data_IF_714991604715
#
_entry.id   IF_714991604715
#
_cell.length_a   1.000
_cell.length_b   1.000
_cell.length_c   1.000
_cell.angle_alpha   90.00
_cell.angle_beta   90.00
_cell.angle_gamma   90.00
#
_symmetry.space_group_name_H-M   'P 1'
#
loop_
_entity.id
_entity.type
_entity.pdbx_description
1 polymer ?
#
# COMPACT_ATOMS: atom_id res chain seq x y z
N UNK A 1 -46.38 16.31 -16.09
CA UNK A 1 -45.59 16.81 -14.44
C UNK A 1 -45.35 18.24 -14.45
N UNK A 2 -45.55 17.74 -13.36
CA UNK A 2 -45.23 19.41 -12.23
C UNK A 2 -44.09 20.53 -12.50
N UNK A 3 -44.48 21.70 -12.52
CA UNK A 3 -42.58 21.90 -12.66
C UNK A 3 -42.03 22.53 -11.06
N UNK A 4 -40.92 22.21 -10.95
CA UNK A 4 -40.21 22.37 -10.16
C UNK A 4 -39.54 24.33 -9.99
N UNK A 5 -40.44 25.18 -8.82
CA UNK A 5 -40.08 26.18 -9.13
C UNK A 5 -39.41 26.58 -7.97
N UNK A 6 -38.47 27.51 -8.14
CA UNK A 6 -37.05 27.91 -6.87
C UNK A 6 -37.14 29.17 -6.86
N UNK A 7 -36.71 29.41 -6.12
CA UNK A 7 -35.85 31.01 -5.60
C UNK A 7 -34.84 31.65 -4.85
N UNK A 8 -33.99 31.87 -5.47
CA UNK A 8 -32.68 32.00 -5.21
C UNK A 8 -32.15 33.21 -5.05
N UNK A 9 -31.25 33.35 -3.61
CA UNK A 9 -30.71 34.50 -3.08
C UNK A 9 -29.54 35.01 -4.27
N UNK A 10 -29.37 36.61 -4.54
CA UNK A 10 -28.19 36.86 -4.78
C UNK A 10 -28.11 36.67 -6.64
N UNK A 11 -27.61 35.21 -6.75
CA UNK A 11 -27.91 34.99 -8.80
C UNK A 11 -28.23 33.58 -8.57
N UNK A 12 -27.94 33.04 -9.87
CA UNK A 12 -28.64 31.89 -10.63
C UNK A 12 -28.11 30.62 -9.72
N UNK A 13 -27.30 30.62 -8.75
CA UNK A 13 -26.09 29.59 -8.11
C UNK A 13 -26.46 29.79 -6.59
N UNK A 14 -27.14 30.40 -6.09
CA UNK A 14 -27.07 31.44 -4.87
C UNK A 14 -28.02 30.37 -4.01
N UNK A 15 -28.29 30.36 -2.58
CA UNK A 15 -29.03 29.52 -1.70
C UNK A 15 -30.66 29.38 -2.17
N UNK A 16 -31.27 28.13 -2.41
CA UNK A 16 -32.67 28.50 -2.36
C UNK A 16 -33.26 28.73 -0.95
N UNK A 17 -33.97 30.10 -1.49
CA UNK A 17 -34.72 30.96 -0.23
C UNK A 17 -36.48 30.56 0.00
N UNK A 18 -37.47 30.08 -1.14
CA UNK A 18 -38.66 29.86 -1.83
C UNK A 18 -38.67 28.42 -2.33
N UNK A 19 -39.01 27.39 -2.34
CA UNK A 19 -39.44 26.88 -3.07
C UNK A 19 -41.19 26.07 -3.40
N UNK A 20 -41.56 25.62 -4.39
CA UNK A 20 -42.62 25.44 -5.01
C UNK A 20 -43.00 24.20 -6.04
N UNK A 21 -43.84 23.32 -6.33
CA UNK A 21 -44.55 22.75 -7.20
C UNK A 21 -45.20 23.31 -7.78
N UNK A 22 -45.55 23.77 -9.18
CA UNK A 22 -46.50 23.59 -10.16
C UNK A 22 -47.58 22.58 -9.81
N UNK A 23 -49.32 22.81 -10.18
CA UNK A 23 -49.85 21.94 -9.98
C UNK A 23 -50.13 21.48 -11.61
N UNK A 24 -50.92 20.51 -11.68
CA UNK A 24 -51.06 19.91 -13.49
C UNK A 24 -51.58 20.55 -14.33
N UNK A 25 -52.02 21.84 -13.95
CA UNK A 25 -52.56 22.84 -15.14
C UNK A 25 -51.18 24.18 -15.39
N UNK A 26 -49.76 23.75 -14.25
CA UNK A 26 -48.90 24.48 -14.53
C UNK A 26 -49.37 25.77 -13.64
N UNK A 27 -49.87 26.23 -12.56
CA UNK A 27 -50.01 26.79 -12.29
C UNK A 27 -48.92 26.74 -10.65
N UNK A 28 -48.95 28.04 -10.16
CA UNK A 28 -47.99 27.93 -8.93
C UNK A 28 -48.21 29.09 -8.22
N UNK A 29 -48.31 29.59 -6.93
CA UNK A 29 -48.31 30.46 -5.80
C UNK A 29 -46.71 30.58 -5.43
N UNK A 30 -46.05 31.35 -5.09
CA UNK A 30 -44.82 32.04 -3.80
C UNK A 30 -45.38 33.10 -3.14
N UNK A 31 -45.46 33.39 -1.93
CA UNK A 31 -45.69 34.45 -1.30
C UNK A 31 -44.55 34.69 -0.93
N UNK A 32 -43.54 36.24 -1.50
CA UNK A 32 -42.23 36.53 -1.59
C UNK A 32 -42.13 37.34 -0.29
N UNK A 33 -41.69 37.55 0.38
CA UNK A 33 -41.32 38.72 1.52
C UNK A 33 -40.51 39.99 0.90
N UNK A 34 -41.16 41.02 0.86
CA UNK A 34 -40.11 42.07 0.32
C UNK A 34 -38.74 42.33 1.06
N UNK A 35 -37.87 41.86 0.56
CA UNK A 35 -36.32 42.31 1.72
C UNK A 35 -35.48 42.81 0.38
N UNK A 36 -34.44 43.62 0.65
CA UNK A 36 -33.61 44.28 -0.40
C UNK A 36 -32.42 43.48 -1.16
N UNK A 37 -32.67 41.89 -1.22
CA UNK A 37 -31.79 40.91 -1.69
C UNK A 37 -31.64 40.74 -3.15
N UNK A 38 -31.27 41.04 -4.08
CA UNK A 38 -31.74 40.10 -5.52
C UNK A 38 -32.06 38.79 -5.24
N UNK A 39 -33.01 38.36 -5.80
CA UNK A 39 -33.77 37.09 -5.89
C UNK A 39 -33.73 36.52 -7.23
N UNK A 40 -33.32 35.48 -7.33
CA UNK A 40 -33.46 34.71 -8.98
C UNK A 40 -34.75 33.64 -9.23
N UNK A 41 -35.30 33.53 -10.13
CA UNK A 41 -36.17 32.40 -10.18
C UNK A 41 -35.75 31.85 -11.14
N UNK A 42 -35.95 30.36 -10.79
CA UNK A 42 -35.52 29.29 -11.56
C UNK A 42 -36.39 28.05 -11.39
N UNK A 43 -36.64 27.96 -13.23
CA UNK A 43 -38.25 26.69 -13.08
C UNK A 43 -37.60 25.69 -13.99
N UNK A 44 -37.46 24.56 -13.54
CA UNK A 44 -37.37 23.34 -14.25
C UNK A 44 -38.12 22.30 -14.33
N UNK A 45 -38.03 21.70 -15.06
CA UNK A 45 -39.00 20.49 -16.04
C UNK A 45 -38.37 19.20 -16.75
N UNK A 46 -38.36 18.43 -16.25
CA UNK A 46 -37.86 17.13 -17.21
C UNK A 46 -38.31 17.40 -18.53
N UNK A 47 -37.30 17.12 -19.38
CA UNK A 47 -37.32 17.36 -21.13
C UNK A 47 -37.62 18.43 -21.41
N UNK A 48 -37.34 19.72 -20.77
CA UNK A 48 -37.56 21.22 -20.97
C UNK A 48 -35.80 21.91 -20.38
N UNK A 49 -35.67 23.02 -21.23
CA UNK A 49 -34.71 23.96 -20.70
C UNK A 49 -34.91 24.62 -19.78
N UNK A 50 -33.90 24.51 -18.80
CA UNK A 50 -34.29 25.63 -17.32
C UNK A 50 -34.83 26.67 -17.49
N UNK A 51 -35.26 27.74 -16.95
CA UNK A 51 -35.53 29.08 -17.24
C UNK A 51 -34.76 29.41 -16.06
N UNK A 52 -34.22 30.38 -16.27
CA UNK A 52 -33.51 31.69 -15.24
C UNK A 52 -34.09 33.06 -15.32
N UNK A 53 -34.34 33.28 -14.41
CA UNK A 53 -34.60 35.13 -14.83
C UNK A 53 -34.24 35.80 -13.22
N UNK A 54 -33.67 37.24 -13.27
CA UNK A 54 -33.81 38.09 -11.86
C UNK A 54 -35.17 38.41 -11.64
N UNK A 55 -35.42 38.48 -10.81
CA UNK A 55 -36.69 39.15 -9.85
C UNK A 55 -36.48 40.93 -9.20
N UNK A 56 -36.42 41.50 -10.37
CA UNK A 56 -36.96 43.01 -9.88
C UNK A 56 -38.04 43.33 -8.90
N UNK A 57 -37.85 44.08 -7.85
CA UNK A 57 -38.68 44.80 -6.78
C UNK A 57 -38.80 46.25 -7.48
N UNK A 58 -40.03 46.80 -7.22
CA UNK A 58 -41.57 46.03 -6.93
C UNK A 58 -41.95 45.21 -7.83
N UNK A 59 -42.07 44.00 -7.97
CA UNK A 59 -43.10 43.36 -9.24
C UNK A 59 -44.35 43.81 -8.97
N UNK A 60 -44.11 44.53 -10.29
CA UNK A 60 -45.66 45.17 -10.70
C UNK A 60 -46.91 44.83 -11.30
N UNK A 61 -46.93 43.55 -11.63
CA UNK A 61 -48.18 42.32 -11.66
C UNK A 61 -48.08 41.00 -10.98
N UNK A 62 -48.85 40.50 -9.99
CA UNK A 62 -48.70 39.62 -9.14
C UNK A 62 -48.53 38.64 -10.21
N UNK A 63 -48.94 38.35 -11.17
CA UNK A 63 -49.00 37.01 -12.10
C UNK A 63 -48.07 37.33 -13.64
N UNK A 64 -47.25 36.07 -13.57
CA UNK A 64 -46.16 36.14 -14.73
C UNK A 64 -45.97 34.32 -15.35
N UNK A 65 -46.65 34.70 -16.61
CA UNK A 65 -46.74 33.64 -17.27
C UNK A 65 -45.22 32.89 -17.90
N UNK A 66 -44.33 32.15 -17.56
CA UNK A 66 -43.35 31.05 -18.06
C UNK A 66 -43.35 30.18 -19.17
N UNK A 67 -42.90 31.13 -20.27
CA UNK A 67 -42.92 29.46 -21.23
C UNK A 67 -41.71 28.77 -21.54
N UNK A 68 -41.69 27.55 -21.29
CA UNK A 68 -40.58 26.47 -20.82
C UNK A 68 -40.21 26.14 -22.60
N UNK A 69 -38.75 26.20 -22.77
CA UNK A 69 -38.49 25.71 -24.12
C UNK A 69 -38.54 24.17 -24.05
N UNK A 70 -38.83 22.72 -24.84
CA UNK A 70 -38.46 21.88 -24.81
C UNK A 70 -36.89 21.57 -25.43
N UNK A 71 -36.61 20.68 -24.16
CA UNK A 71 -34.63 20.57 -24.40
C UNK A 71 -34.53 19.48 -26.54
N UNK A 72 -34.48 19.81 -27.20
CA UNK A 72 -34.75 18.74 -28.41
C UNK A 72 -33.36 18.25 -28.15
N UNK A 73 -31.89 18.56 -27.53
CA UNK A 73 -30.74 18.15 -27.49
C UNK A 73 -30.79 16.74 -27.33
N UNK A 74 -29.65 15.61 -27.76
CA UNK A 74 -29.57 14.27 -27.09
C UNK A 74 -28.55 14.54 -25.86
N UNK A 75 -29.44 14.20 -25.02
CA UNK A 75 -28.20 14.36 -23.50
C UNK A 75 -27.05 13.37 -23.67
N UNK A 76 -25.79 13.67 -23.41
CA UNK A 76 -24.15 13.43 -23.87
C UNK A 76 -24.45 11.93 -23.33
N UNK A 77 -24.47 10.74 -23.99
CA UNK A 77 -24.34 9.48 -23.53
C UNK A 77 -23.32 9.81 -22.47
N UNK A 78 -23.79 9.18 -21.00
CA UNK A 78 -22.76 8.89 -19.85
C UNK A 78 -22.16 7.81 -20.55
N UNK A 79 -21.17 7.89 -20.95
CA UNK A 79 -20.16 6.84 -20.78
C UNK A 79 -19.27 6.16 -19.93
N UNK A 80 -20.69 5.48 -19.27
CA UNK A 80 -19.81 4.68 -17.57
C UNK A 80 -18.46 3.62 -18.41
N UNK A 81 -17.09 4.37 -18.53
CA UNK A 81 -16.58 2.99 -18.88
C UNK A 81 -16.18 2.19 -17.53
N UNK A 82 -17.02 1.80 -17.25
CA UNK A 82 -16.79 0.55 -15.87
C UNK A 82 -15.64 0.01 -16.20
N UNK A 83 -14.44 0.81 -15.30
CA UNK A 83 -13.04 0.01 -15.82
C UNK A 83 -12.57 -1.16 -14.61
N UNK A 84 -12.52 -2.00 -15.58
CA UNK A 84 -12.61 -3.60 -14.92
C UNK A 84 -11.22 -3.96 -13.95
N UNK A 85 -11.86 -4.55 -13.13
CA UNK A 85 -10.86 -5.08 -11.74
C UNK A 85 -9.68 -5.27 -12.12
N UNK A 86 -9.26 -6.38 -13.12
CA UNK A 86 -8.11 -6.69 -13.46
C UNK A 86 -8.41 -6.21 -15.24
N UNK A 87 -6.59 -6.03 -15.35
CA UNK A 87 -6.80 -5.57 -17.22
C UNK A 87 -5.36 -6.58 -17.07
N UNK A 88 -5.15 -7.05 -18.48
CA UNK A 88 -3.96 -7.48 -18.75
C UNK A 88 -3.66 -6.91 -20.07
N UNK A 89 -2.22 -6.64 -19.93
CA UNK A 89 -1.94 -5.86 -21.53
C UNK A 89 -0.19 -6.30 -21.45
N UNK A 90 -0.15 -7.39 -22.40
CA UNK A 90 1.16 -7.77 -22.80
C UNK A 90 1.27 -8.50 -21.71
N UNK A 91 2.58 -9.08 -20.89
CA UNK A 91 3.15 -9.51 -20.16
C UNK A 91 2.99 -8.70 -18.25
N UNK A 92 1.90 -8.20 -18.49
CA UNK A 92 1.68 -6.66 -16.96
C UNK A 92 -0.10 -7.45 -17.34
N UNK A 93 -0.34 -7.68 -15.99
CA UNK A 93 -1.24 -7.81 -15.17
C UNK A 93 -1.91 -6.64 -14.06
N UNK A 94 -2.93 -5.91 -14.54
CA UNK A 94 -3.29 -4.82 -13.68
C UNK A 94 -4.66 -5.21 -12.68
N UNK A 95 -4.00 -4.60 -11.57
CA UNK A 95 -5.28 -4.65 -10.59
C UNK A 95 -5.70 -3.46 -9.91
N UNK A 96 -6.93 -3.40 -9.64
CA UNK A 96 -7.62 -1.96 -9.32
C UNK A 96 -7.34 -2.16 -8.06
N UNK A 97 -6.64 -1.69 -7.10
CA UNK A 97 -6.43 -1.42 -5.65
C UNK A 97 -8.38 -1.41 -5.14
N UNK A 98 -8.74 -0.43 -5.55
CA UNK A 98 -10.70 0.11 -4.98
C UNK A 98 -10.99 -1.04 -5.10
N UNK A 99 -11.03 -1.90 -6.26
CA UNK A 99 -11.88 -3.54 -6.64
C UNK A 99 -11.71 -4.05 -5.54
N UNK A 100 -10.30 -4.51 -4.98
CA UNK A 100 -9.86 -5.39 -3.84
C UNK A 100 -9.91 -4.70 -2.37
N UNK A 101 -9.43 -3.69 -2.20
CA UNK A 101 -10.13 -3.35 -0.71
C UNK A 101 -11.22 -3.53 0.15
N UNK A 102 -11.30 -4.41 1.28
CA UNK A 102 -11.96 -4.88 2.09
C UNK A 102 -12.73 -3.97 3.40
N UNK A 103 -11.56 -3.10 3.60
CA UNK A 103 -11.36 -1.94 4.38
C UNK A 103 -11.07 -2.35 5.47
N UNK A 104 -10.32 -3.18 5.97
CA UNK A 104 -9.94 -3.98 7.28
C UNK A 104 -8.10 -4.36 6.88
N UNK A 105 -7.99 -3.87 5.64
CA UNK A 105 -6.39 -4.00 5.47
C UNK A 105 -5.56 -3.57 6.14
N UNK A 106 -4.47 -4.10 6.89
CA UNK A 106 -3.45 -3.29 7.98
C UNK A 106 -2.28 -2.84 7.51
N UNK A 107 -1.95 -3.56 5.98
CA UNK A 107 -0.55 -3.63 5.01
C UNK A 107 -0.95 -4.35 3.79
N UNK A 108 -0.02 -3.51 3.40
CA UNK A 108 0.13 -4.48 1.94
C UNK A 108 0.28 -5.84 0.97
N UNK A 109 0.51 -6.33 2.47
CA UNK A 109 0.37 -7.63 2.55
C UNK A 109 -1.19 -8.27 2.49
N UNK A 110 -2.27 -7.92 3.45
CA UNK A 110 -3.15 -8.09 3.64
C UNK A 110 -4.08 -7.78 2.67
N UNK A 111 -3.59 -6.40 2.05
CA UNK A 111 -4.49 -6.04 0.41
C UNK A 111 -3.88 -7.58 -0.81
N UNK A 112 -2.66 -7.50 -0.70
CA UNK A 112 -2.63 -8.79 -2.10
C UNK A 112 -2.61 -10.00 -1.53
N UNK A 113 -3.34 -10.60 -0.11
CA UNK A 113 -4.01 -11.91 0.05
C UNK A 113 -5.39 -11.97 -1.04
N UNK A 114 -5.52 -10.44 -1.03
CA UNK A 114 -7.33 -10.54 -1.77
C UNK A 114 -7.03 -10.54 -3.41
N UNK A 115 -5.92 -10.44 -3.87
CA UNK A 115 -5.63 -10.64 -5.15
C UNK A 115 -5.52 -11.47 -6.06
N UNK A 116 -6.75 -12.02 -6.57
CA UNK A 116 -6.60 -13.31 -7.43
C UNK A 116 -4.93 -14.18 -7.84
N UNK A 117 -4.52 -15.02 -7.97
CA UNK A 117 -3.33 -15.27 -8.11
C UNK A 117 -2.09 -15.13 -7.59
N UNK A 118 -2.22 -14.03 -6.66
CA UNK A 118 -1.14 -14.08 -5.68
C UNK A 118 -1.10 -14.15 -4.36
N UNK A 119 -0.09 -15.38 -3.77
CA UNK A 119 0.16 -15.85 -2.69
C UNK A 119 1.45 -15.04 -1.97
N UNK A 120 0.75 -15.06 -0.49
CA UNK A 120 2.11 -14.74 0.24
C UNK A 120 2.75 -15.74 1.43
N UNK A 121 3.81 -15.78 1.69
CA UNK A 121 3.91 -16.69 2.37
C UNK A 121 4.11 -15.78 4.21
N UNK A 122 4.44 -16.83 5.20
CA UNK A 122 4.41 -16.09 6.56
C UNK A 122 5.81 -15.27 6.64
N UNK A 123 6.80 -14.69 6.06
CA UNK A 123 7.39 -14.16 5.67
C UNK A 123 7.37 -12.90 4.84
N UNK A 124 6.38 -12.59 4.31
CA UNK A 124 5.93 -11.82 3.64
C UNK A 124 6.25 -11.78 1.54
N UNK A 125 6.98 -12.71 1.37
CA UNK A 125 7.12 -13.38 -0.12
C UNK A 125 5.85 -13.53 -0.93
N UNK A 126 6.40 -12.82 -2.18
CA UNK A 126 5.12 -13.01 -3.05
C UNK A 126 5.39 -13.48 -3.99
N UNK A 127 4.26 -14.41 -4.18
CA UNK A 127 4.10 -15.12 -5.44
C UNK A 127 2.80 -15.09 -6.34
N UNK A 128 2.92 -15.01 -7.63
CA UNK A 128 2.07 -14.80 -8.75
C UNK A 128 1.75 -16.09 -9.70
N UNK A 129 0.22 -16.55 -9.77
CA UNK A 129 0.35 -18.05 -10.27
C UNK A 129 1.38 -18.92 -9.91
N UNK A 130 1.67 -19.11 -8.85
CA UNK A 130 2.89 -20.29 -8.00
C UNK A 130 5.00 -19.35 -8.93
N UNK A 131 4.84 -18.49 -9.49
CA UNK A 131 6.08 -17.83 -9.83
C UNK A 131 6.64 -16.71 -8.56
N UNK A 132 7.28 -17.24 -8.48
CA UNK A 132 8.42 -15.87 -7.43
C UNK A 132 8.03 -14.35 -7.56
N UNK A 133 7.79 -13.33 -6.82
CA UNK A 133 7.76 -12.42 -6.78
C UNK A 133 9.30 -12.08 -6.35
N UNK A 134 10.49 -11.55 -7.47
CA UNK A 134 11.68 -11.07 -7.59
C UNK A 134 12.13 -9.89 -6.39
N UNK A 135 11.23 -8.85 -6.99
CA UNK A 135 11.15 -7.23 -6.52
C UNK A 135 9.68 -6.81 -6.26
N UNK A 136 9.38 -6.16 -5.44
CA UNK A 136 8.76 -4.75 -5.27
C UNK A 136 8.95 -3.40 -5.52
N UNK A 137 8.51 -2.77 -6.58
CA UNK A 137 8.84 -2.00 -7.47
C UNK A 137 7.58 -0.57 -6.48
N UNK A 138 8.40 0.69 -6.62
CA UNK A 138 7.48 1.84 -6.21
C UNK A 138 7.41 2.87 -7.28
N UNK A 139 6.52 3.29 -8.31
CA UNK A 139 6.54 4.46 -8.97
C UNK A 139 7.45 3.65 -9.95
N UNK A 140 7.92 2.37 -10.28
CA UNK A 140 8.69 1.56 -11.29
C UNK A 140 10.06 1.68 -10.81
N UNK A 141 10.11 2.02 -9.70
CA UNK A 141 11.91 2.07 -9.09
C UNK A 141 11.56 1.23 -7.97
N UNK A 142 12.89 0.12 -8.10
CA UNK A 142 13.31 -0.67 -7.24
C UNK A 142 14.17 0.41 -5.66
N UNK A 143 13.27 0.03 -4.70
CA UNK A 143 13.79 0.66 -3.35
C UNK A 143 14.65 -0.24 -2.54
N UNK A 144 14.37 -1.50 -2.82
CA UNK A 144 14.35 -3.01 -1.78
C UNK A 144 14.97 -3.75 -2.16
N UNK A 145 15.23 -4.09 -3.69
CA UNK A 145 15.58 -4.83 -3.88
C UNK A 145 14.93 -6.77 -3.70
N UNK A 146 15.57 -7.57 -3.50
CA UNK A 146 14.72 -8.82 -2.57
C UNK A 146 14.50 -8.81 -1.50
N UNK A 147 14.62 -7.42 -0.70
CA UNK A 147 14.49 -7.73 0.48
C UNK A 147 13.75 -6.81 0.63
N UNK A 148 11.99 -7.39 -0.33
CA UNK A 148 10.47 -6.16 0.00
C UNK A 148 9.98 -6.94 1.35
N UNK A 149 10.37 -7.81 1.93
CA UNK A 149 9.26 -8.46 2.72
C UNK A 149 8.62 -7.54 3.93
N UNK A 150 9.83 -6.47 4.21
CA UNK A 150 9.29 -4.74 5.61
C UNK A 150 8.35 -4.25 4.93
N UNK A 151 8.41 -4.19 3.51
CA UNK A 151 7.36 -3.15 2.82
C UNK A 151 6.20 -4.04 2.38
N UNK A 152 5.75 -5.73 2.70
CA UNK A 152 4.71 -6.48 2.27
C UNK A 152 4.19 -6.11 3.82
N UNK A 153 5.15 -6.58 4.83
CA UNK A 153 4.41 -6.52 6.25
C UNK A 153 4.24 -5.14 7.39
N UNK A 154 4.69 -4.55 6.48
CA UNK A 154 4.37 -3.27 7.45
C UNK A 154 4.16 -1.39 6.74
N UNK A 155 4.08 -1.71 5.17
CA UNK A 155 3.49 -0.65 4.48
C UNK A 155 2.27 -0.81 4.56
N UNK A 156 1.35 0.27 5.19
CA UNK A 156 -0.68 0.53 4.55
C UNK A 156 -0.55 0.79 3.04
N UNK A 157 -1.59 0.39 2.75
CA UNK A 157 -2.15 0.72 1.56
C UNK A 157 -2.82 2.33 1.20
N UNK A 158 -3.02 3.32 1.64
CA UNK A 158 -3.26 4.53 1.91
C UNK A 158 -2.74 5.08 0.48
N UNK A 159 -3.46 5.82 -0.19
CA UNK A 159 -3.16 6.22 -1.56
C UNK A 159 -2.46 5.33 -2.83
N UNK A 160 -2.80 3.94 -2.40
CA UNK A 160 -2.22 3.38 -3.54
C UNK A 160 -3.53 2.84 -4.57
N UNK A 161 -2.86 2.86 -5.99
CA UNK A 161 -4.10 3.20 -7.15
C UNK A 161 -4.20 1.72 -8.08
N UNK A 162 -3.08 1.47 -8.03
CA UNK A 162 -3.06 -0.06 -9.17
C UNK A 162 -1.96 -1.06 -8.52
N UNK A 163 -1.62 -2.18 -8.93
CA UNK A 163 -0.46 -3.40 -8.70
C UNK A 163 -0.83 -3.97 -9.77
N UNK A 164 0.64 -3.81 -10.40
CA UNK A 164 0.74 -4.38 -11.51
C UNK A 164 2.03 -5.90 -11.93
N UNK A 165 1.40 -6.99 -11.81
CA UNK A 165 2.31 -7.66 -12.03
C UNK A 165 3.09 -7.82 -13.64
N UNK A 166 4.10 -7.38 -13.29
CA UNK A 166 4.87 -7.50 -14.88
C UNK A 166 5.49 -8.95 -14.63
N UNK A 167 5.25 -9.71 -15.58
CA UNK A 167 5.96 -10.89 -16.44
C UNK A 167 7.45 -10.68 -17.20
N UNK A 168 8.21 -11.28 -17.15
CA UNK A 168 9.41 -11.29 -17.88
C UNK A 168 10.26 -9.68 -18.27
N UNK A 169 9.80 -9.06 -16.60
CA UNK A 169 10.63 -7.75 -16.22
C UNK A 169 11.71 -7.82 -16.97
N UNK A 170 11.82 -6.46 -17.75
CA UNK A 170 13.68 -6.13 -18.04
C UNK A 170 14.03 -4.92 -17.21
N UNK A 171 14.64 -4.46 -16.68
CA UNK A 171 15.53 -3.48 -16.03
C UNK A 171 15.99 -2.61 -16.52
N UNK A 172 15.43 -1.82 -17.05
CA UNK A 172 15.68 -1.05 -17.98
C UNK A 172 17.11 -0.06 -17.33
N UNK A 173 17.38 -0.17 -15.99
CA UNK A 173 18.28 0.59 -15.59
C UNK A 173 20.06 -0.49 -15.58
N UNK A 174 19.69 -1.66 -16.00
CA UNK A 174 21.08 -2.57 -16.19
C UNK A 174 21.53 -2.40 -18.11
N UNK A 175 22.62 -2.61 -18.01
CA UNK A 175 22.40 -2.64 -19.83
C UNK A 175 21.66 -3.82 -20.14
N UNK A 176 21.40 -3.57 -21.73
CA UNK A 176 20.49 -4.70 -22.20
C UNK A 176 21.45 -6.21 -22.72
N UNK A 177 22.77 -5.87 -22.61
CA UNK A 177 23.30 -6.90 -22.50
C UNK A 177 23.84 -7.95 -21.30
N UNK A 178 23.42 -8.13 -20.13
CA UNK A 178 23.56 -8.38 -19.26
C UNK A 178 22.66 -9.85 -19.55
N UNK A 179 23.58 -11.11 -19.40
CA UNK A 179 22.96 -12.17 -19.71
C UNK A 179 21.50 -13.03 -18.60
N UNK A 180 21.17 -12.10 -17.90
CA UNK A 180 19.92 -12.08 -16.88
C UNK A 180 18.73 -11.20 -17.09
N UNK A 181 18.86 -10.96 -18.32
CA UNK A 181 17.38 -9.86 -19.32
C UNK A 181 16.20 -10.33 -19.20
N UNK A 182 15.28 -10.70 -18.61
CA UNK A 182 14.03 -11.21 -18.97
C UNK A 182 13.05 -12.42 -18.52
N UNK A 183 13.60 -12.44 -17.59
CA UNK A 183 12.80 -13.83 -16.77
C UNK A 183 12.42 -13.94 -15.44
N UNK A 184 12.17 -12.33 -15.05
CA UNK A 184 11.81 -11.92 -13.46
C UNK A 184 10.48 -12.00 -13.54
N UNK A 185 9.73 -11.52 -12.54
CA UNK A 185 8.33 -11.30 -12.42
C UNK A 185 8.04 -10.30 -11.19
N UNK A 186 7.96 -8.91 -11.31
CA UNK A 186 8.28 -7.95 -10.50
C UNK A 186 6.37 -7.53 -9.78
N UNK A 187 6.34 -7.02 -8.83
CA UNK A 187 5.15 -6.20 -8.67
C UNK A 187 5.18 -4.92 -8.65
N UNK A 188 4.71 -3.71 -9.69
CA UNK A 188 4.79 -2.50 -9.19
C UNK A 188 3.81 -2.09 -8.80
N UNK A 189 3.72 -0.83 -7.54
CA UNK A 189 2.85 0.00 -7.31
C UNK A 189 2.89 1.15 -7.77
N UNK A 190 1.48 1.21 -7.87
CA UNK A 190 1.01 2.56 -8.36
C UNK A 190 0.07 3.12 -7.54
N UNK A 191 0.99 4.62 -7.35
CA UNK A 191 -0.11 6.07 -6.12
C UNK A 191 -0.80 6.33 -7.34
N UNK A 192 -2.15 6.99 -6.95
CA UNK A 192 -3.16 7.94 -7.37
C UNK A 192 -2.84 9.31 -7.95
N UNK A 193 -1.49 9.95 -7.52
CA UNK A 193 -1.34 11.40 -7.76
C UNK A 193 0.49 10.89 -8.34
N UNK A 194 0.83 11.64 -9.15
CA UNK A 194 2.26 11.92 -9.43
C UNK A 194 3.12 13.13 -8.95
N UNK A 195 2.34 13.33 -7.89
CA UNK A 195 2.49 14.42 -7.30
C UNK A 195 3.53 14.49 -6.01
N UNK A 196 4.53 15.55 -5.29
CA UNK A 196 5.42 14.94 -3.89
C UNK A 196 3.93 14.65 -2.68
N UNK A 197 4.37 13.16 -2.49
CA UNK A 197 3.52 12.90 -1.59
C UNK A 197 4.21 12.64 -0.38
N UNK A 198 3.86 12.51 0.91
CA UNK A 198 4.52 12.65 2.49
C UNK A 198 3.05 11.37 2.76
N UNK A 199 3.03 10.19 3.41
CA UNK A 199 1.98 9.42 3.26
C UNK A 199 2.38 8.37 4.48
N UNK A 200 1.62 8.01 5.30
CA UNK A 200 2.26 6.82 6.03
C UNK A 200 0.89 6.14 7.28
N UNK A 201 1.47 5.14 7.73
CA UNK A 201 0.65 5.02 8.90
C UNK A 201 0.91 4.19 9.81
N UNK A 202 -0.04 4.69 11.01
CA UNK A 202 0.38 4.20 12.78
C UNK A 202 -0.27 2.92 12.97
N UNK A 203 -0.10 2.26 13.50
CA UNK A 203 -0.59 1.35 14.71
C UNK A 203 0.04 1.12 16.31
N UNK A 204 -1.06 1.02 17.06
CA UNK A 204 -0.90 1.16 18.53
C UNK A 204 -2.02 -0.26 18.73
N UNK A 205 -0.90 -1.02 19.47
CA UNK A 205 -1.93 -2.06 19.54
C UNK A 205 -1.36 -2.27 21.50
N UNK A 206 -2.38 -2.37 22.25
CA UNK A 206 -2.19 -2.83 23.68
C UNK A 206 -2.89 -3.92 24.16
N UNK A 207 -2.60 -5.17 24.81
CA UNK A 207 -2.86 -6.20 25.32
C UNK A 207 -2.90 -6.10 26.84
N UNK A 208 -3.87 -7.15 27.58
CA UNK A 208 -4.04 -7.12 28.62
C UNK A 208 -3.33 -8.87 29.32
N UNK A 209 -2.46 -8.62 29.73
CA UNK A 209 -2.24 -7.35 30.73
C UNK A 209 -1.11 -6.39 30.23
N UNK A 210 -0.95 -5.62 30.64
CA UNK A 210 -0.50 -4.03 30.52
C UNK A 210 1.07 -4.37 29.47
N UNK A 211 1.57 -5.84 29.39
CA UNK A 211 2.94 -5.73 29.07
C UNK A 211 2.91 -6.42 27.77
N UNK A 212 1.85 -6.35 26.86
CA UNK A 212 1.69 -6.51 25.82
C UNK A 212 1.25 -5.75 24.84
N UNK A 213 2.08 -5.21 24.08
CA UNK A 213 2.19 -4.06 22.82
C UNK A 213 2.81 -4.37 21.23
N UNK A 214 2.24 -3.42 20.73
CA UNK A 214 2.46 -3.38 19.28
C UNK A 214 2.78 -2.25 18.48
N UNK A 215 4.02 -1.60 17.86
CA UNK A 215 3.43 -0.66 17.61
C UNK A 215 4.31 -0.62 16.15
N UNK A 216 3.49 0.06 15.03
CA UNK A 216 3.88 -0.38 14.06
C UNK A 216 4.09 1.22 13.37
N UNK A 217 5.15 1.92 12.92
CA UNK A 217 5.22 2.99 11.80
C UNK A 217 5.61 3.49 10.82
N UNK A 218 5.21 3.72 9.91
CA UNK A 218 5.56 3.44 8.49
C UNK A 218 4.91 5.06 7.60
N UNK A 219 6.43 5.57 7.11
CA UNK A 219 6.19 7.07 6.27
C UNK A 219 6.87 6.37 4.81
N UNK A 220 5.91 6.99 3.91
CA UNK A 220 6.37 6.78 2.29
C UNK A 220 6.51 8.03 1.80
N UNK A 221 7.49 8.34 1.37
CA UNK A 221 7.87 9.54 0.91
C UNK A 221 8.24 9.91 -0.77
N UNK A 222 6.95 10.29 -1.76
CA UNK A 222 7.66 9.70 -3.26
C UNK A 222 7.34 11.56 -3.33
N UNK A 223 8.87 12.48 -3.31
CA UNK A 223 9.14 13.64 -3.72
C UNK A 223 10.12 13.72 -5.04
N UNK A 224 9.53 13.76 -6.08
CA UNK A 224 10.13 13.77 -7.39
C UNK A 224 11.46 13.03 -7.72
N UNK A 225 12.37 13.02 -7.72
CA UNK A 225 13.74 12.54 -7.62
C UNK A 225 14.63 11.64 -6.13
N UNK A 226 13.73 11.90 -5.00
CA UNK A 226 13.78 11.00 -3.83
C UNK A 226 12.50 10.73 -3.34
N UNK A 227 13.14 9.20 -3.14
CA UNK A 227 12.18 7.84 -2.90
C UNK A 227 12.50 7.65 -1.49
N UNK A 228 11.11 7.39 -0.48
CA UNK A 228 11.82 6.77 0.61
C UNK A 228 11.03 5.95 1.36
N UNK A 229 11.19 4.63 1.99
CA UNK A 229 10.31 3.96 2.79
C UNK A 229 11.19 3.63 4.03
N UNK A 230 10.48 4.21 5.51
CA UNK A 230 10.88 4.00 6.69
C UNK A 230 10.29 3.60 7.15
N UNK A 231 10.56 2.37 8.09
CA UNK A 231 9.62 1.49 9.38
C UNK A 231 10.09 1.70 10.42
N UNK A 232 9.26 1.70 11.40
CA UNK A 232 9.73 1.91 12.62
C UNK A 232 8.70 1.01 13.53
N UNK A 233 9.34 -0.53 14.10
CA UNK A 233 8.48 -1.44 14.98
C UNK A 233 9.02 -1.40 15.79
N UNK A 234 7.81 -1.69 16.91
CA UNK A 234 8.11 -2.33 18.26
C UNK A 234 7.15 -2.89 18.91
N UNK A 235 7.71 -4.57 19.33
CA UNK A 235 6.64 -4.87 19.95
C UNK A 235 7.12 -5.90 20.88
N UNK A 236 6.02 -6.47 21.57
CA UNK A 236 6.33 -7.64 22.74
C UNK A 236 4.92 -8.89 22.35
N UNK A 237 4.79 -9.06 21.58
CA UNK A 237 3.72 -10.16 20.63
C UNK A 237 4.21 -10.62 20.38
N UNK A 238 5.46 -11.91 20.08
CA UNK A 238 5.86 -12.85 19.59
C UNK A 238 5.92 -12.31 18.11
N UNK A 239 6.24 -11.17 17.70
CA UNK A 239 7.20 -10.75 16.33
C UNK A 239 8.14 -10.37 16.54
N UNK A 240 9.54 -11.70 16.07
CA UNK A 240 10.80 -11.41 16.25
C UNK A 240 10.93 -10.19 14.69
N UNK A 241 11.84 -9.23 14.83
CA UNK A 241 12.25 -8.55 13.92
C UNK A 241 13.62 -9.46 13.07
N UNK A 242 14.23 -9.88 13.90
CA UNK A 242 14.98 -11.17 12.97
C UNK A 242 14.40 -12.02 12.11
N UNK A 243 12.86 -12.56 12.10
CA UNK A 243 12.74 -13.48 11.47
C UNK A 243 11.93 -12.58 10.17
N UNK A 244 11.67 -11.20 10.46
CA UNK A 244 11.37 -10.86 8.99
C UNK A 244 12.71 -10.66 8.43
N UNK A 245 13.24 -9.95 8.87
CA UNK A 245 14.73 -9.88 7.86
C UNK A 245 15.31 -11.11 7.55
N UNK A 246 15.31 -11.88 8.38
CA UNK A 246 16.01 -13.14 7.57
C UNK A 246 15.00 -14.27 7.02
N UNK A 247 13.80 -13.71 6.80
CA UNK A 247 12.70 -14.25 5.86
C UNK A 247 12.89 -13.47 4.06
N UNK A 248 13.42 -12.38 4.73
CA UNK A 248 14.17 -11.91 3.41
C UNK A 248 15.44 -12.16 2.77
N UNK A 249 15.71 -12.93 3.52
CA UNK A 249 17.56 -13.57 3.09
C UNK A 249 17.30 -15.27 3.17
N UNK A 250 16.43 -15.54 3.53
CA UNK A 250 16.49 -17.38 3.43
C UNK A 250 16.49 -17.92 2.30
N UNK A 251 16.02 -16.45 1.16
CA UNK A 251 15.34 -17.20 -0.33
C UNK A 251 16.66 -16.91 -0.82
N UNK A 252 17.69 -15.87 -0.62
CA UNK A 252 18.81 -15.94 -1.44
C UNK A 252 19.67 -17.10 -1.61
N UNK A 253 19.61 -18.19 -0.89
CA UNK A 253 20.07 -19.73 -1.38
C UNK A 253 19.37 -20.01 -2.36
N UNK A 254 19.40 -19.05 -3.37
CA UNK A 254 19.03 -19.09 -4.98
C UNK A 254 20.36 -19.96 -5.63
N UNK A 255 20.26 -21.45 -5.70
CA UNK A 255 20.94 -22.18 -6.99
C UNK A 255 20.65 -21.23 -8.13
N UNK A 256 21.57 -20.62 -8.50
CA UNK A 256 22.41 -20.40 -9.98
C UNK A 256 21.73 -19.04 -10.44
N UNK A 257 22.04 -18.03 -9.21
CA UNK A 257 22.45 -16.16 -9.59
C UNK A 257 23.93 -16.03 -9.77
N UNK A 258 24.57 -16.25 -10.37
CA UNK A 258 25.68 -15.63 -10.51
C UNK A 258 25.94 -13.88 -10.39
N UNK A 259 25.67 -13.96 -8.92
CA UNK A 259 26.03 -12.47 -8.17
C UNK A 259 27.41 -12.23 -8.79
N UNK A 260 27.85 -10.81 -8.85
CA UNK A 260 29.24 -10.32 -9.42
C UNK A 260 30.05 -10.67 -8.10
N UNK A 261 30.63 -10.97 -7.84
CA UNK A 261 31.70 -11.40 -6.28
C UNK A 261 31.74 -10.56 -5.53
N UNK A 262 31.11 -10.76 -4.76
CA UNK A 262 31.69 -10.44 -3.39
C UNK A 262 30.18 -9.44 -2.29
N UNK A 263 29.21 -10.12 -2.86
CA UNK A 263 28.34 -9.64 -1.44
C UNK A 263 28.02 -10.98 -0.62
N UNK A 264 28.74 -11.05 0.38
CA UNK A 264 28.57 -12.13 1.62
C UNK A 264 27.13 -11.10 2.16
N UNK A 265 26.10 -11.68 1.26
CA UNK A 265 24.91 -11.46 2.20
C UNK A 265 25.25 -12.62 3.68
N UNK A 266 25.04 -11.65 4.84
CA UNK A 266 25.15 -12.35 6.22
C UNK A 266 24.56 -13.51 5.47
N UNK A 267 25.42 -14.89 5.83
CA UNK A 267 24.65 -16.13 6.85
C UNK A 267 23.44 -15.34 7.53
N UNK A 268 21.94 -15.68 7.18
CA UNK A 268 21.41 -15.35 8.11
C UNK A 268 21.86 -15.32 9.78
N UNK A 269 21.68 -13.91 10.51
CA UNK A 269 22.78 -13.88 11.14
C UNK A 269 21.76 -14.60 12.61
N UNK A 270 21.04 -15.61 12.68
CA UNK A 270 20.29 -15.94 13.55
C UNK A 270 20.06 -17.95 12.92
N UNK A 271 20.81 -18.46 13.06
CA UNK A 271 20.55 -19.69 13.12
C UNK A 271 19.34 -20.25 14.04
N UNK A 272 17.74 -20.20 13.23
CA UNK A 272 17.08 -20.96 14.22
C UNK A 272 17.48 -22.64 13.90
N UNK A 273 18.52 -23.33 14.53
CA UNK A 273 18.28 -24.23 14.76
C UNK A 273 17.26 -24.99 15.13
N UNK A 274 16.79 -24.32 16.05
CA UNK A 274 15.83 -24.80 17.36
C UNK A 274 14.29 -24.56 16.86
N UNK A 275 13.94 -26.06 16.24
CA UNK A 275 12.44 -26.73 16.65
C UNK A 275 11.39 -25.08 16.55
N UNK A 276 11.27 -24.47 15.41
CA UNK A 276 9.93 -23.94 15.36
C UNK A 276 9.13 -25.31 14.53
N UNK A 277 8.39 -25.61 15.47
CA UNK A 277 7.07 -26.77 15.52
C UNK A 277 6.02 -26.02 14.17
N UNK A 278 5.83 -27.37 12.99
CA UNK A 278 5.68 -27.04 11.98
C UNK A 278 4.28 -26.47 11.98
N UNK A 279 3.20 -26.19 13.17
CA UNK A 279 1.72 -25.94 12.88
C UNK A 279 1.77 -24.59 13.66
N UNK A 280 2.64 -23.98 14.72
CA UNK A 280 2.42 -22.83 15.77
C UNK A 280 3.16 -21.69 15.01
N UNK A 281 2.21 -20.74 15.03
CA UNK A 281 2.72 -19.51 14.79
C UNK A 281 3.59 -18.64 15.41
N UNK A 282 4.90 -18.39 14.98
CA UNK A 282 5.95 -17.77 15.90
C UNK A 282 5.34 -17.00 16.96
N UNK A 283 4.44 -15.80 16.73
CA UNK A 283 4.03 -15.28 17.45
C UNK A 283 3.28 -15.96 18.81
N UNK A 284 3.26 -17.30 19.02
CA UNK A 284 2.75 -18.22 20.29
C UNK A 284 3.99 -18.15 20.83
N UNK A 285 5.24 -18.75 20.04
CA UNK A 285 6.50 -19.47 20.90
C UNK A 285 7.38 -18.39 21.50
N UNK A 286 7.46 -17.13 21.34
CA UNK A 286 8.15 -16.37 21.98
C UNK A 286 7.36 -15.21 23.10
N UNK A 287 8.40 -15.05 24.21
CA UNK A 287 7.96 -14.22 24.86
C UNK A 287 9.07 -13.02 24.66
N UNK A 288 8.71 -11.59 24.28
CA UNK A 288 9.70 -10.70 23.09
C UNK A 288 9.94 -9.71 23.74
N UNK A 289 10.76 -8.45 23.19
CA UNK A 289 10.97 -7.29 23.34
C UNK A 289 11.72 -7.17 22.07
N UNK A 290 10.89 -6.57 21.04
CA UNK A 290 11.47 -6.73 19.45
C UNK A 290 11.71 -4.94 19.19
N UNK A 291 13.03 -4.43 18.69
CA UNK A 291 12.41 -3.71 17.93
C UNK A 291 13.37 -3.65 16.16
N UNK A 292 12.29 -2.96 15.29
CA UNK A 292 13.22 -2.64 14.06
C UNK A 292 13.05 -1.27 13.43
N UNK A 293 13.90 -1.01 12.52
CA UNK A 293 13.63 0.38 12.36
C UNK A 293 14.43 -0.37 10.25
N UNK A 294 13.81 0.35 9.62
CA UNK A 294 14.37 0.41 8.23
C UNK A 294 13.98 1.81 7.78
N UNK A 295 15.20 2.29 7.17
CA UNK A 295 15.17 3.12 5.74
C UNK A 295 15.92 2.45 4.44
N UNK A 296 14.28 2.66 3.46
CA UNK A 296 14.92 2.43 1.90
C UNK A 296 14.81 3.62 1.45
N UNK A 297 15.66 4.19 0.84
CA UNK A 297 16.35 5.42 0.29
C UNK A 297 16.55 5.39 -1.30
N UNK A 298 15.89 6.06 -1.95
CA UNK A 298 16.47 6.28 -3.68
C UNK A 298 16.43 7.49 -4.01
N UNK A 299 18.01 8.20 -4.35
CA UNK A 299 18.15 9.72 -4.82
C UNK A 299 17.83 9.12 -6.59
N UNK A 300 17.49 9.99 -7.44
CA UNK A 300 17.99 9.92 -9.25
C UNK A 300 18.37 11.28 -8.63
N UNK A 301 19.75 11.36 -8.65
CA UNK A 301 20.69 12.91 -8.78
C UNK A 301 20.56 13.32 -9.91
N UNK A 302 19.86 12.34 -11.39
CA UNK A 302 20.22 12.89 -12.45
C UNK A 302 19.99 11.81 -13.37
N UNK A 303 19.25 11.82 -14.65
CA UNK A 303 19.14 10.79 -15.13
C UNK A 303 20.20 9.54 -15.64
N UNK A 304 21.38 9.50 -15.47
CA UNK A 304 22.61 9.01 -15.16
C UNK A 304 22.69 8.59 -13.99
N UNK A 305 22.71 9.19 -12.77
CA UNK A 305 23.42 8.98 -11.26
C UNK A 305 21.56 8.59 -10.58
N UNK A 306 22.22 7.50 -9.82
CA UNK A 306 21.21 7.23 -9.35
C UNK A 306 21.86 6.47 -7.59
N UNK A 307 21.21 6.71 -6.66
CA UNK A 307 21.81 5.97 -4.95
C UNK A 307 20.85 5.75 -4.57
N UNK A 308 20.99 4.98 -3.82
CA UNK A 308 20.00 3.46 -3.34
C UNK A 308 21.08 3.28 -2.15
N UNK A 309 20.45 3.69 -0.96
CA UNK A 309 20.81 3.41 0.38
C UNK A 309 19.79 2.71 1.40
N UNK A 310 20.31 1.63 1.84
CA UNK A 310 19.02 0.74 2.69
C UNK A 310 19.75 0.21 4.19
N UNK A 311 19.13 0.94 5.32
CA UNK A 311 19.45 0.70 6.17
C UNK A 311 18.15 -0.48 6.77
N UNK A 312 18.82 -1.42 7.87
CA UNK A 312 18.27 -2.21 8.79
C UNK A 312 19.14 -2.40 10.06
N UNK A 313 18.04 -2.02 11.01
CA UNK A 313 18.36 -2.11 12.49
C UNK A 313 17.58 -2.98 13.43
N UNK A 314 17.74 -3.94 13.87
CA UNK A 314 16.66 -4.47 14.93
C UNK A 314 18.20 -5.17 16.10
N UNK A 315 16.57 -5.10 17.42
CA UNK A 315 17.21 -5.63 18.01
C UNK A 315 16.00 -6.76 18.88
N UNK A 316 16.22 -7.73 18.76
CA UNK A 316 15.35 -9.06 19.36
C UNK A 316 15.50 -9.77 20.86
N UNK A 317 14.92 -9.15 21.85
CA UNK A 317 15.50 -10.08 22.92
C UNK A 317 13.80 -10.46 23.22
N UNK A 318 14.51 -12.23 23.37
CA UNK A 318 13.52 -13.22 23.39
C UNK A 318 13.30 -13.88 23.79
N UNK A 319 12.22 -15.03 24.71
CA UNK A 319 12.54 -16.13 25.82
C UNK A 319 11.81 -17.13 24.95
N UNK A 320 12.44 -18.35 24.77
CA UNK A 320 11.56 -19.70 24.80
C UNK A 320 11.61 -20.85 25.50
N UNK A 321 10.77 -21.11 26.32
CA UNK A 321 10.40 -22.64 27.00
C UNK A 321 9.84 -23.71 26.63
N UNK A 322 10.33 -24.64 26.41
CA UNK A 322 9.53 -25.60 25.92
C UNK A 322 9.91 -27.17 26.83
N UNK A 323 9.19 -27.95 26.95
CA UNK A 323 9.32 -29.14 27.43
C UNK A 323 9.54 -30.32 26.31
N UNK A 324 9.82 -31.39 26.91
CA UNK A 324 9.83 -32.48 26.23
C UNK A 324 9.73 -33.51 27.15
N UNK A 325 9.06 -34.69 27.09
CA UNK A 325 8.74 -35.79 27.56
C UNK A 325 8.70 -37.03 26.97
N UNK A 326 9.67 -37.81 27.46
CA UNK A 326 10.26 -39.00 26.60
C UNK A 326 9.69 -39.92 27.53
N UNK A 327 9.06 -40.92 27.03
CA UNK A 327 8.39 -42.48 27.38
C UNK A 327 9.21 -43.36 27.46
N UNK A 328 9.79 -43.98 28.23
CA UNK A 328 10.76 -45.28 27.60
C UNK A 328 9.85 -46.15 28.24
N UNK A 329 9.48 -46.86 26.96
CA UNK A 329 8.21 -48.35 27.54
C UNK A 329 9.46 -49.15 27.80
N UNK A 330 9.70 -49.55 29.16
CA UNK A 330 10.48 -51.02 29.55
C UNK A 330 9.09 -51.98 30.01
N UNK A 331 9.67 -53.42 29.86
CA UNK A 331 8.83 -53.90 29.99
C UNK A 331 8.26 -54.62 31.58
N UNK A 332 9.10 -54.06 32.12
CA UNK A 332 8.28 -54.09 33.59
C UNK A 332 7.74 -52.97 34.37
N UNK A 333 8.51 -51.70 34.03
CA UNK A 333 7.67 -50.38 34.06
C UNK A 333 7.88 -48.99 33.46
N UNK A 334 7.47 -48.24 32.80
CA UNK A 334 7.23 -47.09 31.97
C UNK A 334 8.23 -46.10 32.92
N UNK A 335 9.48 -46.02 32.24
CA UNK A 335 10.09 -44.63 32.75
C UNK A 335 9.56 -43.57 31.80
N UNK A 336 9.29 -42.25 32.56
CA UNK A 336 8.35 -41.09 31.96
C UNK A 336 9.87 -39.74 31.90
N UNK A 337 10.71 -39.56 31.56
CA UNK A 337 11.70 -38.28 31.20
C UNK A 337 11.14 -37.42 30.78
N UNK A 338 10.89 -35.62 31.81
CA UNK A 338 10.42 -34.38 31.53
C UNK A 338 11.73 -34.25 32.14
N UNK A 339 11.59 -32.93 30.84
CA UNK A 339 13.04 -32.28 30.75
C UNK A 339 12.14 -30.39 30.07
N UNK A 340 12.37 -29.44 31.13
CA UNK A 340 11.84 -28.11 30.47
C UNK A 340 13.28 -27.40 30.40
N UNK A 341 13.48 -26.62 29.36
CA UNK A 341 14.55 -26.11 28.76
C UNK A 341 14.30 -24.41 28.24
N UNK A 342 14.76 -23.47 29.06
CA UNK A 342 14.63 -22.20 28.68
C UNK A 342 15.72 -21.68 27.92
N UNK A 343 15.53 -20.86 26.78
CA UNK A 343 16.61 -20.43 25.62
C UNK A 343 16.04 -18.38 26.26
N UNK A 344 16.88 -18.07 26.72
CA UNK A 344 16.88 -17.01 26.60
C UNK A 344 18.11 -16.16 25.27
N UNK A 345 17.56 -15.36 24.30
CA UNK A 345 18.26 -15.03 23.23
C UNK A 345 18.58 -13.05 23.43
N UNK A 346 19.04 -12.71 22.60
CA UNK A 346 19.52 -11.03 22.39
C UNK A 346 20.48 -11.06 20.68
N UNK A 347 19.38 -10.67 20.16
CA UNK A 347 19.85 -10.67 18.66
C UNK A 347 20.35 -9.41 17.84
N UNK A 348 21.35 -8.24 17.66
CA UNK A 348 21.32 -7.39 17.75
C UNK A 348 21.79 -7.15 15.98
N UNK A 349 21.14 -6.71 14.91
CA UNK A 349 22.21 -6.11 13.49
C UNK A 349 21.63 -5.02 13.68
N UNK A 350 23.07 -4.44 13.11
CA UNK A 350 23.36 -2.85 12.02
C UNK A 350 23.44 -3.33 10.71
N UNK A 351 23.22 -3.36 9.75
CA UNK A 351 23.16 -3.29 8.52
C UNK A 351 22.99 -2.11 6.90
N UNK A 352 23.66 -1.57 7.01
CA UNK A 352 23.72 -0.27 6.20
C UNK A 352 24.25 -0.94 4.62
N UNK A 353 23.79 -0.57 3.77
CA UNK A 353 24.12 -0.50 2.65
C UNK A 353 23.57 0.54 1.48
N UNK A 354 24.80 0.99 0.76
CA UNK A 354 25.13 1.67 -0.46
C UNK A 354 25.06 1.14 -1.54
N UNK A 355 24.40 1.46 -2.90
CA UNK A 355 24.42 1.19 -4.43
C UNK A 355 24.24 2.53 -5.03
N UNK A 356 25.40 3.67 -5.18
CA UNK A 356 26.20 4.08 -6.61
C UNK A 356 25.93 3.95 -7.81
N UNK A 357 24.59 3.67 -9.02
CA UNK A 357 24.63 3.54 -10.09
C UNK A 357 24.95 4.82 -10.56
N UNK A 358 26.33 4.41 -11.47
CA UNK A 358 26.19 5.82 -12.67
C UNK A 358 26.42 5.02 -14.36
N UNK A 359 25.59 5.08 -15.20
CA UNK A 359 25.43 5.33 -16.30
C UNK A 359 26.30 6.33 -17.48
N UNK A 360 27.71 6.09 -17.55
CA UNK A 360 28.28 6.87 -18.36
C UNK A 360 27.65 6.93 -19.62
N UNK A 361 27.47 6.00 -20.47
CA UNK A 361 26.53 6.11 -21.83
C UNK A 361 25.80 4.87 -22.22
N UNK A 362 25.54 4.45 -22.90
CA UNK A 362 24.30 3.37 -23.19
C UNK A 362 25.49 2.21 -23.61
N UNK A 363 26.62 1.99 -23.18
CA UNK A 363 27.33 0.64 -23.39
C UNK A 363 28.37 0.91 -21.86
N UNK A 364 28.14 1.77 -21.28
CA UNK A 364 28.88 1.55 -20.02
C UNK A 364 28.61 2.14 -18.82
N UNK A 365 28.21 1.22 -17.49
CA UNK A 365 27.86 1.98 -16.58
C UNK A 365 28.57 1.13 -15.28
N UNK A 366 28.37 2.05 -14.24
CA UNK A 366 29.16 1.74 -13.07
C UNK A 366 28.47 1.26 -12.01
N UNK A 367 28.68 0.41 -11.21
CA UNK A 367 28.34 0.16 -9.82
C UNK A 367 28.76 0.29 -9.01
N UNK A 368 28.62 0.92 -7.95
CA UNK A 368 29.58 1.04 -6.65
C UNK A 368 28.77 0.46 -5.71
N UNK A 369 29.36 -0.16 -5.08
CA UNK A 369 28.38 -0.74 -3.70
C UNK A 369 29.31 -1.10 -2.26
N UNK A 370 28.48 -0.03 -1.54
CA UNK A 370 29.60 -0.19 0.13
C UNK A 370 28.60 -1.30 0.96
N UNK A 371 28.96 -2.23 1.69
CA UNK A 371 27.93 -2.60 2.77
C UNK A 371 28.75 -2.60 4.31
N UNK A 372 27.91 -2.13 5.13
CA UNK A 372 28.88 -2.21 6.63
C UNK A 372 27.87 -3.51 7.38
N UNK A 373 28.12 -3.76 7.89
CA UNK A 373 27.08 -5.21 8.84
C UNK A 373 28.10 -5.21 10.48
N UNK A 374 26.96 -5.16 11.12
CA UNK A 374 27.70 -5.73 12.86
C UNK A 374 26.60 -6.26 13.43
N UNK A 375 27.03 -7.41 13.89
CA UNK A 375 25.87 -8.60 14.32
C UNK A 375 26.65 -8.57 15.88
N UNK A 376 25.24 -8.95 17.13
CA UNK A 376 25.81 -9.38 18.55
C UNK A 376 25.03 -10.10 19.03
N UNK A 377 25.01 -11.47 19.13
CA UNK A 377 24.43 -12.48 19.58
C UNK A 377 24.27 -12.27 21.16
#
# INVERSE_FOLDING_TARGET
SSASIKVLLNDSTGLIKYFTLSDKDGFFKIELKPNTSKLWLQVSVVGFINYNQALLFPIQNGYQEIILQKFTGTLPAINVKAELPITKRGDTTIFKVAAFEKGNENNLGDLLKNLPGISLDEFGKVSFNGKKITRILIEEDDLFGSNYSTLTKNTGISGLDKIEVIENYKDNSRLENSANVGNETVLNLKYKTKKIRLFGNNFLGVGLPLKFYETKNNVVGLLGKNKFVTTINKNSVGNLASLIVAGSNRLLNIENERVPLNIQFLDAPVQFSDILPLNIKPTRLFSNNSTLITINHLIKASKKISIKNNIVMFNDIYNQTFSTIETVNNSLLPITLQQENGIEKNNLLYNFNTEVNWKLNSKLQTILQYSLNSTKD
#
